data_IF_707766656973
#
_entry.id   IF_707766656973
#
_cell.length_a   1.000
_cell.length_b   1.000
_cell.length_c   1.000
_cell.angle_alpha   90.00
_cell.angle_beta   90.00
_cell.angle_gamma   90.00
#
_symmetry.space_group_name_H-M   'P 1'
#
loop_
_entity.id
_entity.type
_entity.pdbx_description
1 polymer ?
#
# COMPACT_ATOMS: atom_id res chain seq x y z
N UNK A 1 21.18 12.26 -8.15
CA UNK A 1 21.50 11.10 -8.11
C UNK A 1 20.44 10.87 -6.73
N UNK A 2 19.94 10.32 -6.78
CA UNK A 2 18.49 9.87 -5.49
C UNK A 2 19.54 9.56 -4.33
N UNK A 3 19.55 10.01 -3.65
CA UNK A 3 20.14 9.31 -2.15
C UNK A 3 19.22 7.96 -1.71
N UNK A 4 20.31 6.90 -1.23
CA UNK A 4 19.30 5.82 -0.15
C UNK A 4 18.43 6.13 0.80
N UNK A 5 17.30 5.58 0.96
CA UNK A 5 16.24 6.27 2.18
C UNK A 5 17.22 5.53 3.11
N UNK A 6 17.35 5.92 4.60
CA UNK A 6 17.91 5.27 5.67
C UNK A 6 16.57 5.08 6.47
N UNK A 7 16.97 3.60 6.98
CA UNK A 7 16.09 2.06 7.70
C UNK A 7 16.81 1.72 8.52
N UNK A 8 15.93 0.82 9.17
CA UNK A 8 16.34 -0.27 10.57
C UNK A 8 15.46 -1.26 10.10
N UNK A 9 15.55 -2.51 10.58
CA UNK A 9 14.68 -3.45 10.17
C UNK A 9 13.84 -3.59 11.50
N UNK A 10 12.77 -4.05 10.97
CA UNK A 10 11.48 -3.84 11.91
C UNK A 10 11.28 -5.48 12.31
N UNK A 11 11.19 -6.54 11.45
CA UNK A 11 10.91 -7.58 11.75
C UNK A 11 11.38 -8.44 10.51
N UNK A 12 11.31 -9.72 10.32
CA UNK A 12 11.90 -10.69 9.92
C UNK A 12 11.48 -11.77 10.10
N UNK A 13 10.69 -12.65 9.41
CA UNK A 13 10.26 -14.25 9.53
C UNK A 13 11.26 -15.18 10.12
N UNK A 14 12.49 -15.08 9.97
CA UNK A 14 13.56 -15.72 10.67
C UNK A 14 14.98 -15.29 10.12
N UNK A 15 15.49 -15.75 11.19
CA UNK A 15 17.13 -15.28 10.42
C UNK A 15 17.88 -16.61 11.37
N UNK A 16 19.03 -16.97 10.55
CA UNK A 16 20.08 -17.89 11.02
C UNK A 16 21.06 -17.02 11.75
N UNK A 17 21.56 -17.37 13.17
CA UNK A 17 22.82 -17.45 13.93
C UNK A 17 24.16 -16.48 13.22
N UNK A 18 24.55 -17.64 12.19
CA UNK A 18 25.57 -16.81 11.51
C UNK A 18 25.11 -16.23 10.33
N UNK A 19 24.40 -16.00 9.70
CA UNK A 19 23.45 -15.09 8.61
C UNK A 19 22.23 -14.15 8.89
N UNK A 20 22.75 -12.96 10.20
CA UNK A 20 21.74 -12.46 11.09
C UNK A 20 21.14 -11.47 9.73
N UNK A 21 19.62 -11.36 9.99
CA UNK A 21 19.20 -9.99 9.27
C UNK A 21 19.98 -8.84 9.10
N UNK A 22 20.69 -8.52 10.19
CA UNK A 22 21.23 -6.87 10.07
C UNK A 22 22.11 -6.98 9.10
N UNK A 23 23.14 -8.16 8.43
CA UNK A 23 23.62 -8.42 7.36
C UNK A 23 22.96 -7.84 5.98
N UNK A 24 22.01 -7.60 6.10
CA UNK A 24 21.13 -7.14 4.86
C UNK A 24 21.90 -5.14 4.81
N UNK A 25 21.77 -5.00 6.12
CA UNK A 25 22.31 -3.30 5.81
C UNK A 25 23.48 -3.23 5.21
N UNK A 26 24.54 -3.83 5.32
CA UNK A 26 25.81 -3.62 5.14
C UNK A 26 25.70 -3.87 3.40
N UNK A 27 24.65 -4.05 3.16
CA UNK A 27 24.77 -4.08 1.55
C UNK A 27 26.02 -4.81 0.32
N UNK A 28 26.95 -5.82 1.06
CA UNK A 28 27.91 -5.94 0.51
C UNK A 28 27.81 -8.08 0.44
N UNK A 29 28.81 -8.34 -0.67
CA UNK A 29 28.72 -9.74 -1.35
C UNK A 29 29.19 -10.91 0.26
N UNK A 30 30.14 -9.61 1.26
CA UNK A 30 30.63 -11.06 1.94
C UNK A 30 29.79 -11.15 3.17
N UNK A 31 28.65 -10.78 3.26
CA UNK A 31 27.82 -10.74 4.89
C UNK A 31 26.30 -11.23 3.95
N UNK A 32 25.65 -12.12 4.47
CA UNK A 32 24.07 -12.05 3.75
C UNK A 32 23.19 -12.47 4.96
N UNK A 33 22.03 -11.87 4.87
CA UNK A 33 20.86 -12.86 5.32
C UNK A 33 20.78 -14.53 5.34
N UNK A 34 19.92 -15.39 5.79
CA UNK A 34 19.51 -16.57 5.41
C UNK A 34 18.65 -16.72 6.61
N UNK A 35 17.27 -16.94 5.85
CA UNK A 35 16.03 -17.43 6.43
C UNK A 35 16.52 -18.91 6.72
N UNK A 36 14.96 -19.23 7.67
CA UNK A 36 14.54 -21.05 7.57
C UNK A 36 13.89 -20.92 6.41
N UNK A 37 13.42 -22.54 6.35
CA UNK A 37 12.93 -23.09 4.90
C UNK A 37 11.70 -23.16 4.68
N UNK A 38 11.12 -21.73 4.90
CA UNK A 38 9.90 -21.96 4.69
C UNK A 38 9.43 -21.15 3.21
N UNK A 39 8.58 -21.66 2.43
CA UNK A 39 8.22 -21.17 1.03
C UNK A 39 8.03 -19.58 0.68
N UNK A 40 7.81 -19.13 1.97
CA UNK A 40 7.57 -17.11 1.87
C UNK A 40 8.65 -16.67 3.02
N UNK A 41 9.26 -16.10 2.74
CA UNK A 41 10.35 -15.31 4.16
C UNK A 41 9.87 -13.80 3.68
N UNK A 42 9.88 -13.12 4.79
CA UNK A 42 9.38 -11.98 4.87
C UNK A 42 10.48 -10.93 5.52
N UNK A 43 10.85 -9.58 5.41
CA UNK A 43 11.39 -8.47 5.75
C UNK A 43 10.89 -7.22 5.81
N UNK A 44 10.60 -6.87 7.28
CA UNK A 44 9.61 -5.79 7.09
C UNK A 44 11.06 -4.56 7.60
N UNK A 45 10.87 -3.37 6.59
CA UNK A 45 12.21 -2.25 6.82
C UNK A 45 11.32 -1.35 7.27
N UNK A 46 11.57 -1.00 8.50
CA UNK A 46 11.06 0.87 8.62
C UNK A 46 12.28 2.21 8.43
N UNK A 47 11.49 2.73 7.66
CA UNK A 47 12.33 4.00 6.99
C UNK A 47 12.00 5.02 8.51
N UNK A 48 13.47 6.00 8.56
CA UNK A 48 13.70 6.68 9.58
C UNK A 48 12.88 7.98 9.60
N UNK A 49 12.26 8.20 8.27
CA UNK A 49 11.36 9.09 8.42
C UNK A 49 10.51 8.50 7.09
N UNK A 50 9.24 9.46 7.02
CA UNK A 50 7.92 9.04 5.72
C UNK A 50 8.61 9.55 4.77
N UNK A 51 8.97 8.84 3.62
CA UNK A 51 9.47 9.00 2.36
C UNK A 51 8.37 8.79 1.05
N UNK A 52 8.77 9.36 0.07
CA UNK A 52 7.98 8.80 -1.20
C UNK A 52 9.28 7.88 -1.89
N UNK A 53 9.03 6.64 -1.77
CA UNK A 53 9.91 5.65 -2.22
C UNK A 53 9.63 5.47 -3.92
N UNK A 54 10.92 6.39 -4.39
CA UNK A 54 11.53 5.77 -5.83
C UNK A 54 11.49 4.00 -6.54
N UNK A 55 12.45 3.69 -5.90
CA UNK A 55 12.77 2.44 -5.93
C UNK A 55 13.30 1.56 -5.17
N UNK A 56 13.27 -0.13 -4.83
CA UNK A 56 14.28 -0.27 -4.05
C UNK A 56 15.21 -1.28 -4.72
N UNK A 57 16.62 -1.52 -4.14
CA UNK A 57 17.30 -2.06 -4.85
C UNK A 57 17.80 -3.38 -4.02
N UNK A 58 18.12 -4.71 -4.78
CA UNK A 58 17.91 -6.50 -3.86
C UNK A 58 19.16 -6.43 -4.37
N UNK A 59 20.11 -7.12 -3.51
CA UNK A 59 21.53 -7.30 -4.11
C UNK A 59 20.79 -9.08 -3.50
N UNK A 60 20.67 -9.83 -4.19
CA UNK A 60 20.03 -11.04 -4.57
C UNK A 60 20.99 -12.39 -4.52
N UNK A 61 21.34 -13.04 -3.35
CA UNK A 61 21.62 -14.43 -3.16
C UNK A 61 21.10 -15.67 -3.85
N UNK A 62 19.96 -16.18 -3.17
CA UNK A 62 19.35 -17.16 -3.55
C UNK A 62 17.94 -17.23 -4.18
N UNK A 63 16.94 -16.04 -3.52
CA UNK A 63 15.25 -16.05 -3.75
C UNK A 63 15.26 -16.15 -5.31
N UNK A 64 14.05 -16.30 -5.56
CA UNK A 64 13.65 -16.53 -6.73
C UNK A 64 12.80 -15.50 -7.32
N UNK A 65 11.96 -14.69 -6.60
CA UNK A 65 11.22 -13.69 -6.47
C UNK A 65 10.98 -12.52 -5.19
N UNK A 66 10.29 -11.57 -5.35
CA UNK A 66 9.78 -10.73 -4.17
C UNK A 66 8.48 -9.88 -4.73
N UNK A 67 7.84 -10.19 -3.51
CA UNK A 67 6.75 -9.21 -3.46
C UNK A 67 7.14 -8.22 -2.52
N UNK A 68 6.60 -6.76 -3.12
CA UNK A 68 7.37 -5.67 -2.38
C UNK A 68 5.88 -4.45 -2.00
N UNK A 69 5.62 -4.75 -0.55
CA UNK A 69 4.28 -3.92 -0.14
C UNK A 69 4.66 -2.85 0.29
N UNK A 70 3.86 -1.72 0.74
CA UNK A 70 4.04 -0.78 1.18
C UNK A 70 3.21 -0.01 2.07
N UNK A 71 3.90 0.63 3.34
CA UNK A 71 2.64 1.38 4.30
C UNK A 71 3.04 1.96 5.03
N UNK A 72 2.10 2.91 5.28
CA UNK A 72 2.77 3.97 6.48
C UNK A 72 2.03 3.86 7.78
N UNK A 73 1.38 2.96 8.38
CA UNK A 73 1.65 2.56 9.47
C UNK A 73 2.13 1.04 9.25
N UNK A 74 2.47 0.41 10.35
CA UNK A 74 2.89 -1.17 10.55
C UNK A 74 1.67 -1.83 11.32
N UNK A 75 0.91 -1.97 10.58
CA UNK A 75 -0.62 -2.52 10.47
C UNK A 75 -0.16 -3.57 9.45
N UNK A 76 -0.87 -5.32 9.91
CA UNK A 76 -0.98 -5.90 8.56
C UNK A 76 -1.59 -5.47 7.63
N UNK A 77 -2.85 -5.72 8.01
CA UNK A 77 -3.86 -4.82 6.92
C UNK A 77 -3.96 -3.65 6.05
N UNK A 78 -3.00 -2.61 6.79
CA UNK A 78 -2.47 -1.48 6.08
C UNK A 78 -1.37 -1.52 5.27
N UNK A 79 -0.86 -2.95 4.99
CA UNK A 79 0.18 -3.16 4.08
C UNK A 79 -0.41 -3.20 2.62
N UNK A 80 -0.15 -1.92 1.52
CA UNK A 80 -0.53 -1.75 0.10
C UNK A 80 0.77 -2.86 -0.79
N UNK A 81 0.62 -3.64 -1.45
CA UNK A 81 1.01 -4.37 -2.24
C UNK A 81 1.42 -3.99 -3.75
N UNK A 82 2.35 -3.89 -4.14
CA UNK A 82 2.73 -2.49 -4.78
C UNK A 82 3.07 -3.09 -6.19
N UNK A 83 4.06 -4.24 -6.29
CA UNK A 83 4.45 -5.13 -7.27
C UNK A 83 4.57 -6.87 -6.48
N UNK A 84 4.23 -7.68 -7.17
CA UNK A 84 4.52 -8.96 -7.17
C UNK A 84 5.26 -9.99 -8.28
N UNK A 85 5.32 -10.89 -7.65
CA UNK A 85 6.24 -11.79 -8.26
C UNK A 85 7.37 -11.65 -8.98
N UNK A 86 8.09 -10.31 -8.94
CA UNK A 86 9.34 -9.85 -9.36
C UNK A 86 10.49 -10.57 -9.21
N UNK A 87 10.81 -11.02 -10.39
CA UNK A 87 12.02 -12.43 -10.32
C UNK A 87 13.24 -11.35 -10.35
N UNK A 88 14.07 -12.04 -9.21
CA UNK A 88 15.57 -11.63 -8.92
C UNK A 88 16.35 -12.78 -9.52
N UNK A 89 17.04 -11.85 -10.08
CA UNK A 89 18.18 -12.75 -10.75
C UNK A 89 19.25 -13.19 -9.84
N UNK A 90 19.69 -14.61 -9.94
CA UNK A 90 20.99 -15.49 -8.58
C UNK A 90 22.14 -13.96 -8.66
N UNK A 91 22.37 -13.89 -7.45
CA UNK A 91 24.07 -12.91 -7.52
C UNK A 91 23.70 -11.84 -7.93
N UNK A 92 22.91 -10.65 -8.86
CA UNK A 92 22.82 -9.68 -9.10
C UNK A 92 21.95 -8.60 -8.68
N UNK A 93 22.35 -7.48 -8.55
CA UNK A 93 21.38 -6.46 -8.77
C UNK A 93 20.16 -6.55 -8.94
N UNK A 94 18.81 -6.38 -8.42
CA UNK A 94 17.55 -6.32 -8.96
C UNK A 94 17.29 -4.72 -8.68
N UNK A 95 16.33 -3.76 -9.68
CA UNK A 95 16.26 -2.45 -9.28
C UNK A 95 14.88 -2.72 -9.41
N UNK A 96 13.68 -2.29 -8.55
CA UNK A 96 12.31 -2.59 -8.53
C UNK A 96 11.63 -1.47 -8.39
N UNK A 97 11.42 -0.76 -9.41
CA UNK A 97 10.50 1.31 -9.51
C UNK A 97 9.34 0.48 -8.75
N UNK A 98 9.12 2.09 -8.01
CA UNK A 98 8.31 1.66 -7.13
C UNK A 98 6.81 2.79 -7.28
N UNK A 99 7.73 3.72 -8.31
CA UNK A 99 6.87 5.39 -8.37
C UNK A 99 6.89 6.33 -7.84
N UNK A 100 7.60 6.62 -6.34
CA UNK A 100 7.26 7.73 -5.61
C UNK A 100 6.07 7.69 -4.66
N UNK A 101 6.28 6.40 -4.45
CA UNK A 101 4.93 6.12 -3.08
C UNK A 101 5.13 6.53 -1.71
N UNK A 102 4.58 7.42 -0.98
CA UNK A 102 4.19 7.54 0.25
C UNK A 102 4.17 6.53 1.53
N UNK A 103 5.95 6.16 2.13
CA UNK A 103 5.58 5.34 2.96
C UNK A 103 6.44 5.71 4.52
N UNK A 104 6.28 4.85 5.12
CA UNK A 104 7.02 4.42 6.29
C UNK A 104 7.77 3.43 6.65
N UNK A 105 6.81 2.50 5.96
CA UNK A 105 7.51 0.93 6.00
C UNK A 105 7.50 0.36 4.88
N UNK A 106 8.57 -0.44 4.58
CA UNK A 106 8.94 -1.54 3.64
C UNK A 106 8.98 -2.73 3.55
N UNK A 107 8.00 -3.89 2.99
CA UNK A 107 7.36 -4.91 3.31
C UNK A 107 7.90 -5.66 2.04
N UNK A 108 9.38 -6.50 2.30
CA UNK A 108 9.27 -7.16 1.09
C UNK A 108 9.24 -9.26 1.32
N UNK A 109 8.40 -9.64 0.60
CA UNK A 109 8.28 -11.13 0.30
C UNK A 109 8.65 -11.90 -0.73
N UNK A 110 9.73 -12.68 -0.01
CA UNK A 110 10.75 -12.97 -0.88
C UNK A 110 10.29 -14.90 -0.62
N UNK A 111 10.07 -15.65 -2.18
CA UNK A 111 9.85 -16.93 -2.90
C UNK A 111 11.01 -17.39 -3.00
N UNK A 112 10.32 -18.93 -2.39
CA UNK A 112 11.47 -19.82 -2.53
C UNK A 112 11.31 -20.68 -3.76
N UNK A 113 11.36 -21.11 -4.31
CA UNK A 113 11.34 -22.61 -5.62
C UNK A 113 12.33 -23.44 -5.18
N UNK A 114 13.47 -23.98 -5.99
CA UNK A 114 14.30 -25.10 -6.06
C UNK A 114 15.20 -24.38 -4.67
N UNK A 115 15.79 -23.60 -4.72
CA UNK A 115 16.80 -23.53 -3.49
C UNK A 115 16.00 -24.14 -2.01
N UNK A 116 17.27 -24.57 -1.18
CA UNK A 116 16.81 -24.66 0.28
C UNK A 116 16.43 -23.72 1.27
N UNK A 117 17.35 -22.63 1.26
CA UNK A 117 16.89 -21.59 1.65
C UNK A 117 16.74 -20.54 0.80
N UNK A 118 15.99 -19.28 1.77
CA UNK A 118 15.85 -17.73 1.28
C UNK A 118 16.63 -17.03 1.94
N UNK A 119 17.73 -16.05 0.92
CA UNK A 119 19.09 -15.42 1.20
C UNK A 119 19.31 -14.43 0.26
N UNK A 120 19.72 -13.01 1.00
CA UNK A 120 19.81 -11.92 0.60
C UNK A 120 20.99 -11.24 0.89
N UNK A 121 21.65 -10.59 0.19
CA UNK A 121 23.06 -9.73 0.64
C UNK A 121 22.65 -8.67 1.07
N UNK A 122 21.93 -8.10 0.58
CA UNK A 122 21.55 -6.78 0.66
C UNK A 122 20.31 -5.90 0.48
N UNK A 123 19.90 -4.93 0.80
CA UNK A 123 18.81 -4.34 0.64
C UNK A 123 18.78 -2.71 0.77
N UNK A 124 18.39 -2.22 -0.30
CA UNK A 124 18.79 -0.67 -0.31
C UNK A 124 17.31 0.02 -1.27
N UNK A 125 16.35 0.73 -0.33
CA UNK A 125 15.12 1.61 -0.45
C UNK A 125 16.19 2.73 -1.18
N UNK A 126 15.01 3.66 -2.02
CA UNK A 126 15.58 4.68 -2.68
C UNK A 126 14.09 5.66 -2.44
N UNK A 127 14.09 6.77 -2.27
CA UNK A 127 13.49 7.98 -1.85
C UNK A 127 13.74 9.30 -1.56
N UNK A 128 12.85 10.05 -1.20
CA UNK A 128 12.82 11.33 -1.34
C UNK A 128 12.28 11.26 0.49
N UNK A 129 13.10 11.94 1.13
CA UNK A 129 11.88 12.35 2.75
C UNK A 129 10.87 13.30 2.13
N UNK A 130 9.93 13.29 3.09
CA UNK A 130 8.78 14.23 2.80
C UNK A 130 8.88 15.44 3.45
N UNK A 131 9.96 15.23 4.55
CA UNK A 131 10.35 16.69 5.52
C UNK A 131 11.27 17.55 4.63
N UNK A 132 12.24 17.17 3.65
CA UNK A 132 12.62 17.95 2.46
C UNK A 132 11.91 18.35 1.77
N UNK A 133 11.22 17.80 1.25
CA UNK A 133 9.93 18.12 0.36
C UNK A 133 9.23 18.98 0.43
N UNK A 134 8.89 18.80 1.73
CA UNK A 134 8.09 19.98 2.67
C UNK A 134 9.08 21.61 2.88
N UNK A 135 10.10 21.45 3.28
CA UNK A 135 11.45 22.71 3.50
C UNK A 135 11.25 23.23 1.84
N UNK A 136 11.82 22.11 1.04
CA UNK A 136 12.19 22.88 -0.56
C UNK A 136 11.21 23.34 -1.28
N UNK A 137 10.25 22.39 -1.17
CA UNK A 137 9.05 22.59 -2.63
C UNK A 137 7.72 23.16 -2.04
N UNK A 138 7.55 23.72 -0.57
CA UNK A 138 6.94 23.94 0.50
C UNK A 138 5.45 23.33 0.61
N UNK A 139 4.70 23.88 1.28
CA UNK A 139 3.19 23.26 1.52
C UNK A 139 2.94 22.25 0.24
N UNK A 140 2.35 22.97 -0.45
CA UNK A 140 1.60 23.12 -1.70
C UNK A 140 2.15 21.46 -2.49
N UNK A 141 3.54 21.36 -2.71
CA UNK A 141 3.54 20.24 -3.28
C UNK A 141 3.46 19.45 -1.94
N UNK A 142 4.04 18.90 -0.84
CA UNK A 142 3.76 18.12 0.51
C UNK A 142 2.45 17.65 -0.05
N UNK A 143 1.56 18.76 -0.05
CA UNK A 143 0.04 18.49 0.07
C UNK A 143 -0.85 17.44 -1.19
N UNK A 144 0.06 17.85 -2.21
CA UNK A 144 -0.61 17.31 -3.46
C UNK A 144 0.25 15.60 -3.24
N UNK A 145 1.76 15.77 -3.65
CA UNK A 145 2.73 14.63 -3.51
C UNK A 145 2.91 13.68 -2.09
N UNK A 146 2.59 14.10 -1.19
CA UNK A 146 2.67 13.19 0.12
C UNK A 146 0.99 13.01 1.14
N UNK A 147 0.45 14.05 1.41
CA UNK A 147 -0.93 13.89 2.08
C UNK A 147 -2.18 13.27 1.31
N UNK A 148 -2.21 13.98 0.05
CA UNK A 148 -3.20 13.26 -0.97
C UNK A 148 -3.24 12.00 -1.24
N UNK A 149 -1.89 11.76 -2.24
CA UNK A 149 -1.62 10.59 -2.70
C UNK A 149 -1.76 9.71 -1.48
N UNK A 150 -1.29 9.73 -0.02
CA UNK A 150 -1.63 8.81 1.34
C UNK A 150 -2.80 8.51 1.31
N UNK A 151 -3.86 10.12 1.20
CA UNK A 151 -5.06 9.13 1.38
C UNK A 151 -5.97 8.74 0.40
N UNK A 152 -5.56 8.71 -0.82
CA UNK A 152 -6.10 7.80 -1.87
C UNK A 152 -5.64 6.36 -1.59
N UNK A 153 -4.22 6.08 -1.48
CA UNK A 153 -3.34 4.93 -1.09
C UNK A 153 -4.46 4.47 0.07
N UNK A 154 -4.15 4.59 1.32
CA UNK A 154 -4.65 4.56 2.70
C UNK A 154 -5.54 4.51 3.28
N UNK A 155 -6.23 6.23 2.87
CA UNK A 155 -7.06 6.54 3.44
C UNK A 155 -8.71 5.65 2.81
N UNK A 156 -9.74 5.97 3.60
CA UNK A 156 -11.03 5.75 3.63
C UNK A 156 -11.58 5.08 1.88
N UNK A 157 -11.32 5.96 1.09
CA UNK A 157 -11.24 6.01 -0.33
C UNK A 157 -10.77 4.77 -1.36
N UNK A 158 -9.90 3.53 -0.73
CA UNK A 158 -9.29 2.68 -1.16
C UNK A 158 -10.04 1.39 -1.11
N UNK A 159 -11.31 1.17 0.25
CA UNK A 159 -12.23 0.15 0.36
C UNK A 159 -13.30 0.59 -1.06
N UNK A 160 -13.60 1.60 -0.81
CA UNK A 160 -14.36 2.09 -1.97
C UNK A 160 -14.30 2.14 -3.49
N UNK A 161 -12.96 2.23 -3.67
CA UNK A 161 -12.19 1.80 -5.14
C UNK A 161 -12.15 0.07 -5.48
N UNK A 162 -11.78 -0.84 -4.41
CA UNK A 162 -11.73 -1.99 -4.78
C UNK A 162 -13.13 -2.87 -5.55
N UNK A 163 -12.86 -3.31 -6.37
CA UNK A 163 -14.11 -4.40 -6.58
C UNK A 163 -14.63 -5.03 -5.60
N UNK A 164 -16.54 -4.63 -4.64
CA UNK A 164 -16.42 -5.59 -3.55
C UNK A 164 -16.63 -6.44 -3.75
N UNK A 165 -15.58 -7.24 -3.12
CA UNK A 165 -15.87 -9.03 -3.14
C UNK A 165 -17.24 -8.99 -3.19
N UNK A 166 -17.74 -9.98 -3.93
CA UNK A 166 -19.17 -10.04 -4.54
C UNK A 166 -19.81 -11.16 -3.22
N UNK A 167 -20.45 -10.22 -2.13
CA UNK A 167 -21.41 -11.29 -1.47
C UNK A 167 -22.27 -12.36 -2.44
N UNK A 168 -21.42 -13.07 -3.79
CA UNK A 168 -22.28 -14.02 -3.76
C UNK A 168 -21.49 -15.75 -4.05
N UNK A 169 -20.47 -15.92 -3.18
CA UNK A 169 -19.95 -16.93 -3.30
C UNK A 169 -20.47 -17.64 -2.10
N UNK A 170 -21.47 -18.30 -2.21
CA UNK A 170 -22.05 -19.22 -1.30
C UNK A 170 -23.14 -19.77 -2.11
N UNK A 171 -23.15 -20.53 -2.88
CA UNK A 171 -24.10 -21.65 -3.54
C UNK A 171 -23.02 -22.40 -4.15
N UNK A 172 -23.92 -23.72 -3.88
CA UNK A 172 -23.07 -24.90 -3.82
C UNK A 172 -22.07 -25.79 -3.30
N UNK A 173 -22.94 -26.54 -2.62
CA UNK A 173 -23.59 -27.55 -3.06
C UNK A 173 -23.33 -28.88 -1.35
N UNK A 174 -25.04 -28.87 -0.53
CA UNK A 174 -25.79 -29.67 0.19
C UNK A 174 -26.32 -31.29 -0.02
N UNK A 175 -26.82 -31.48 -0.85
CA UNK A 175 -27.88 -32.77 -0.79
C UNK A 175 -28.81 -33.65 0.75
N UNK A 176 -29.79 -32.65 0.42
CA UNK A 176 -31.19 -33.53 1.34
C UNK A 176 -31.92 -33.64 0.89
N UNK A 177 -32.64 -35.07 0.00
CA UNK A 177 -34.36 -35.54 0.15
C UNK A 177 -35.10 -34.72 0.58
N UNK A 178 -35.99 -34.51 -0.38
CA UNK A 178 -37.60 -34.12 -0.25
C UNK A 178 -38.46 -35.20 0.57
N UNK A 179 -39.35 -35.36 1.09
CA UNK A 179 -40.67 -34.69 0.69
C UNK A 179 -41.87 -33.77 1.07
N UNK A 180 -42.76 -33.31 -0.01
CA UNK A 180 -44.25 -32.94 0.20
C UNK A 180 -44.48 -32.02 0.73
N UNK A 181 -45.10 -30.95 -0.85
CA UNK A 181 -46.36 -30.40 -0.40
C UNK A 181 -46.69 -29.22 -0.08
N UNK A 182 -47.13 -28.16 -0.77
CA UNK A 182 -48.33 -27.19 -0.77
C UNK A 182 -47.67 -25.69 -0.91
N UNK A 183 -48.62 -25.69 -1.81
CA UNK A 183 -49.31 -23.96 -2.28
C UNK A 183 -47.58 -22.68 -2.35
N UNK A 184 -48.27 -21.73 -3.53
CA UNK A 184 -48.92 -20.51 -3.43
C UNK A 184 -48.16 -19.28 -2.89
N UNK A 185 -47.17 -19.06 -3.17
CA UNK A 185 -47.27 -17.19 -3.43
C UNK A 185 -46.16 -16.73 -4.51
N UNK A 186 -45.89 -16.03 -5.87
CA UNK A 186 -45.29 -15.35 -6.27
C UNK A 186 -45.53 -14.09 -6.32
N UNK A 187 -44.90 -13.41 -5.19
CA UNK A 187 -44.93 -12.05 -4.86
C UNK A 187 -44.14 -11.45 -5.85
N UNK A 188 -44.56 -10.23 -6.92
CA UNK A 188 -43.88 -9.34 -7.24
C UNK A 188 -42.72 -8.72 -6.60
N UNK A 189 -41.38 -8.63 -6.59
CA UNK A 189 -40.41 -7.69 -6.42
C UNK A 189 -40.42 -6.66 -6.67
N UNK A 190 -40.78 -5.30 -6.29
CA UNK A 190 -40.33 -3.93 -6.83
C UNK A 190 -39.33 -3.47 -7.06
N UNK A 191 -38.86 -2.54 -8.30
CA UNK A 191 -37.57 -1.81 -8.40
C UNK A 191 -36.95 -1.61 -7.20
N UNK A 192 -36.02 -1.68 -6.96
CA UNK A 192 -34.84 -0.65 -5.51
C UNK A 192 -35.25 0.58 -5.50
N UNK A 193 -35.53 0.82 -4.38
CA UNK A 193 -35.55 1.88 -3.39
C UNK A 193 -33.64 1.96 -3.54
N UNK A 194 -33.05 3.29 -4.04
CA UNK A 194 -32.10 3.61 -3.38
C UNK A 194 -31.33 3.40 -1.74
N UNK A 195 -30.18 2.88 -1.15
CA UNK A 195 -30.22 3.41 0.14
C UNK A 195 -29.95 4.30 1.04
N UNK A 196 -30.47 4.85 2.26
CA UNK A 196 -31.00 5.79 2.97
C UNK A 196 -29.78 6.45 2.90
N UNK A 197 -28.45 5.32 3.06
CA UNK A 197 -27.10 6.48 3.58
C UNK A 197 -26.16 7.20 2.33
N UNK A 198 -26.84 6.30 1.02
CA UNK A 198 -26.85 7.80 -0.20
C UNK A 198 -27.11 9.41 0.03
N UNK A 199 -28.09 9.77 0.86
CA UNK A 199 -28.90 10.56 1.48
C UNK A 199 -28.00 12.03 2.30
N UNK A 200 -27.18 11.15 2.89
CA UNK A 200 -26.85 12.05 3.98
C UNK A 200 -25.37 13.05 3.48
N UNK A 201 -24.58 12.48 1.92
CA UNK A 201 -23.91 13.03 1.41
C UNK A 201 -24.49 14.22 0.59
N UNK A 202 -25.40 14.64 0.28
CA UNK A 202 -25.91 15.57 -0.67
C UNK A 202 -25.75 17.04 0.17
N UNK A 203 -25.96 17.35 1.31
CA UNK A 203 -26.15 18.20 1.94
C UNK A 203 -24.60 18.93 2.33
N UNK A 204 -23.76 17.91 2.63
CA UNK A 204 -22.33 18.64 2.83
C UNK A 204 -22.00 19.03 1.51
N UNK A 205 -22.06 18.71 0.73
CA UNK A 205 -21.18 19.28 -0.31
C UNK A 205 -21.49 20.61 -0.52
N UNK A 206 -23.52 20.73 -0.94
CA UNK A 206 -24.14 21.75 -0.91
C UNK A 206 -23.57 22.59 -0.04
N UNK A 207 -23.81 22.09 1.24
CA UNK A 207 -23.33 23.51 2.20
C UNK A 207 -21.51 24.22 1.96
N UNK A 208 -20.72 23.21 1.49
CA UNK A 208 -19.45 23.83 1.14
C UNK A 208 -19.81 24.96 0.01
N UNK A 209 -20.31 24.13 -1.27
CA UNK A 209 -20.46 25.01 -2.09
C UNK A 209 -21.06 26.02 -1.89
N UNK A 210 -22.20 26.56 -1.15
CA UNK A 210 -22.85 27.70 -0.89
C UNK A 210 -21.90 28.38 0.40
N UNK A 211 -21.03 28.60 0.77
CA UNK A 211 -20.21 28.60 1.49
C UNK A 211 -18.72 29.45 0.38
N UNK A 212 -18.64 28.88 -0.70
CA UNK A 212 -17.58 29.15 -1.38
C UNK A 212 -17.74 30.39 -1.96
N UNK A 213 -19.20 30.16 -2.61
CA UNK A 213 -20.19 31.51 -3.25
C UNK A 213 -20.23 32.30 -2.52
N UNK A 214 -20.82 32.60 -1.56
CA UNK A 214 -20.27 33.67 -0.34
C UNK A 214 -19.37 34.42 -0.47
N UNK A 215 -17.83 33.67 -0.08
CA UNK A 215 -16.96 33.86 -0.16
C UNK A 215 -16.24 34.87 -1.17
N UNK A 216 -16.54 34.05 -2.70
CA UNK A 216 -16.43 34.99 -3.79
C UNK A 216 -17.17 36.06 -3.97
N UNK A 217 -18.43 35.90 -4.10
CA UNK A 217 -19.63 37.09 -3.69
C UNK A 217 -18.43 38.58 -3.16
N UNK A 218 -18.41 38.21 -1.47
CA UNK A 218 -17.51 39.10 -0.62
C UNK A 218 -16.29 39.69 -1.83
N UNK A 219 -15.66 39.30 -1.56
CA UNK A 219 -14.13 39.35 -2.50
C UNK A 219 -14.92 40.54 -3.65
N UNK A 220 -15.39 39.90 -4.41
CA UNK A 220 -16.06 40.87 -5.86
C UNK A 220 -16.40 42.39 -4.72
N UNK A 221 -17.40 42.03 -4.10
CA UNK A 221 -17.96 43.19 -3.74
C UNK A 221 -17.08 44.21 -3.07
N UNK A 222 -15.77 43.71 -2.33
CA UNK A 222 -14.78 44.51 -1.74
C UNK A 222 -13.67 44.83 -2.81
N UNK A 223 -13.42 44.32 -4.07
CA UNK A 223 -12.90 45.36 -5.41
C UNK A 223 -13.31 46.37 -6.15
N UNK A 224 -15.10 46.32 -5.81
CA UNK A 224 -16.27 47.28 -6.53
C UNK A 224 -15.34 48.81 -5.33
N UNK A 225 -15.04 48.63 -4.68
CA UNK A 225 -14.96 49.72 -2.98
C UNK A 225 -13.80 50.70 -3.76
N UNK A 226 -12.84 50.23 -4.97
CA UNK A 226 -11.63 51.17 -5.00
C UNK A 226 -11.42 51.59 -6.07
N UNK A 227 -12.62 51.94 -7.07
CA UNK A 227 -12.90 52.73 -7.85
C UNK A 227 -13.65 53.77 -7.72
#
# INVERSE_FOLDING_TARGET
>A
MEPPAPYSIEKASGSSFQHPVESVLDYARATYWESFAKPNETIVLALQSKSLLSEVRILNKNAHAVDVSVAVENKRDDFITVKTDVRLPLHRESVIKLGYLPACFLRLTFKRQAQTSVSVYGIRPFGVACGVLEQDGGPALFNVVSFKTEAILYGPSLPASLPRRDCLSDHISGFSILPSTSNDRCHHIPPSRSPEWMKRHDSCVDAQLTRLEATLQHATKAHSYMY
#
